data_IF_382361929078
#
_entry.id   IF_382361929078
#
_cell.length_a   1.000
_cell.length_b   1.000
_cell.length_c   1.000
_cell.angle_alpha   90.00
_cell.angle_beta   90.00
_cell.angle_gamma   90.00
#
_symmetry.space_group_name_H-M   'P 1'
#
loop_
_entity.id
_entity.type
_entity.pdbx_description
1 polymer ?
#
# COMPACT_ATOMS: atom_id res chain seq x y z
N UNK A 1 -27.19 -4.26 19.95
CA UNK A 1 -28.37 -3.93 19.82
C UNK A 1 -28.70 -2.31 19.46
N UNK A 2 -28.94 -2.09 17.86
CA UNK A 2 -28.35 -1.02 16.84
C UNK A 2 -29.37 0.26 18.18
N UNK A 3 -28.59 1.03 18.44
CA UNK A 3 -29.25 2.03 19.22
C UNK A 3 -30.01 3.31 18.07
N UNK A 4 -31.49 3.15 18.98
CA UNK A 4 -32.15 4.29 18.04
C UNK A 4 -32.49 5.95 18.56
N UNK A 5 -32.46 7.00 18.47
CA UNK A 5 -32.42 8.26 18.85
C UNK A 5 -33.68 9.27 17.79
N UNK A 6 -34.00 9.77 18.66
CA UNK A 6 -34.66 11.19 18.07
C UNK A 6 -33.40 12.14 16.92
N UNK A 7 -34.43 12.30 16.12
CA UNK A 7 -33.95 13.70 15.80
C UNK A 7 -35.06 14.47 14.71
N UNK A 8 -34.83 15.68 14.57
CA UNK A 8 -35.85 16.73 13.91
C UNK A 8 -35.20 16.89 12.50
N UNK A 9 -36.76 16.45 11.64
CA UNK A 9 -36.76 16.74 10.03
C UNK A 9 -37.16 18.06 9.76
N UNK A 10 -36.02 18.87 8.76
CA UNK A 10 -36.46 19.96 8.39
C UNK A 10 -36.77 19.99 6.95
N UNK A 11 -37.52 21.01 6.32
CA UNK A 11 -37.58 21.07 5.29
C UNK A 11 -36.23 22.02 4.83
N UNK A 12 -36.36 22.43 3.29
CA UNK A 12 -34.85 22.44 2.36
C UNK A 12 -35.14 24.55 2.70
N UNK A 13 -35.69 24.84 3.77
CA UNK A 13 -35.71 26.17 4.06
C UNK A 13 -34.94 26.27 5.54
N UNK A 14 -34.86 25.36 6.25
CA UNK A 14 -34.43 25.08 7.88
C UNK A 14 -36.01 24.90 8.96
N UNK A 15 -37.16 24.66 8.15
CA UNK A 15 -38.19 24.68 8.92
C UNK A 15 -38.78 23.28 9.34
N UNK A 16 -38.93 23.34 11.21
CA UNK A 16 -39.30 22.29 11.44
C UNK A 16 -40.25 21.46 11.22
N UNK A 17 -40.52 19.86 10.10
CA UNK A 17 -41.38 19.41 9.83
C UNK A 17 -42.22 18.31 11.08
N UNK A 18 -41.20 18.05 11.82
CA UNK A 18 -41.37 17.00 12.68
C UNK A 18 -40.37 15.98 13.42
N UNK A 19 -40.59 14.86 14.33
CA UNK A 19 -39.50 14.37 14.70
C UNK A 19 -39.90 12.90 13.83
N UNK A 20 -38.40 12.16 13.83
CA UNK A 20 -38.40 11.32 13.18
C UNK A 20 -37.33 10.09 14.34
N UNK A 21 -37.33 8.61 13.61
CA UNK A 21 -36.23 7.83 14.57
C UNK A 21 -35.16 7.82 13.13
N UNK A 22 -34.17 7.99 13.84
CA UNK A 22 -32.36 7.81 13.39
C UNK A 22 -31.55 6.36 14.29
N UNK A 23 -31.01 5.81 13.22
CA UNK A 23 -30.09 4.69 13.99
C UNK A 23 -28.83 4.85 14.25
N UNK A 24 -27.76 4.53 15.27
CA UNK A 24 -26.35 4.28 15.61
C UNK A 24 -26.13 3.86 14.31
N UNK A 25 -24.99 4.37 14.03
CA UNK A 25 -24.01 3.64 13.17
C UNK A 25 -23.39 2.44 13.61
N UNK A 26 -23.63 0.82 13.01
CA UNK A 26 -23.35 0.05 13.60
C UNK A 26 -21.14 -0.19 13.25
N UNK A 27 -21.14 0.54 12.65
CA UNK A 27 -19.71 0.60 12.64
C UNK A 27 -18.83 1.94 13.49
N UNK A 28 -19.34 2.58 14.22
CA UNK A 28 -18.76 4.01 14.68
C UNK A 28 -19.90 4.15 16.06
N UNK A 29 -19.80 3.88 16.94
CA UNK A 29 -20.12 3.72 18.13
C UNK A 29 -20.57 5.14 18.44
N UNK A 30 -21.48 6.02 18.99
CA UNK A 30 -21.87 7.05 19.31
C UNK A 30 -22.03 7.92 18.26
N UNK A 31 -21.93 7.51 16.68
CA UNK A 31 -22.43 8.55 16.04
C UNK A 31 -23.67 7.85 14.99
N UNK A 32 -24.98 8.88 14.33
CA UNK A 32 -25.98 8.53 14.14
C UNK A 32 -26.13 8.50 12.54
N UNK A 33 -26.61 7.46 11.69
CA UNK A 33 -27.33 8.23 10.50
C UNK A 33 -27.94 8.84 10.04
N UNK A 34 -27.97 9.96 9.78
CA UNK A 34 -28.64 10.71 9.60
C UNK A 34 -29.29 11.27 8.26
N UNK A 35 -30.64 10.94 7.84
CA UNK A 35 -30.85 11.35 6.80
C UNK A 35 -31.11 13.07 6.50
N UNK A 36 -30.75 13.05 4.81
CA UNK A 36 -31.05 14.89 4.57
C UNK A 36 -32.05 15.40 5.30
N UNK A 37 -31.06 16.60 5.90
CA UNK A 37 -32.48 17.85 6.54
C UNK A 37 -32.67 17.01 7.53
N UNK A 38 -31.89 16.31 8.91
CA UNK A 38 -32.33 15.80 9.85
C UNK A 38 -31.18 16.64 10.89
N UNK A 39 -32.03 16.84 12.04
CA UNK A 39 -30.79 16.99 13.18
C UNK A 39 -31.02 16.65 14.42
N UNK A 40 -30.15 16.32 15.32
CA UNK A 40 -30.01 15.74 16.48
C UNK A 40 -30.20 17.23 17.74
N UNK A 41 -30.67 18.33 17.09
CA UNK A 41 -30.48 19.43 17.94
C UNK A 41 -32.16 19.35 18.51
N UNK A 42 -32.07 19.41 19.73
CA UNK A 42 -33.66 19.28 20.11
C UNK A 42 -34.29 20.62 19.95
N UNK A 43 -35.29 21.27 19.59
CA UNK A 43 -35.16 22.27 18.77
C UNK A 43 -35.73 23.06 20.35
N UNK A 44 -36.57 24.41 20.20
CA UNK A 44 -37.09 24.81 20.90
C UNK A 44 -38.81 24.79 21.41
N UNK A 45 -39.14 24.92 22.27
CA UNK A 45 -40.48 25.29 22.62
C UNK A 45 -40.63 26.26 21.68
N UNK A 46 -41.96 25.68 20.81
CA UNK A 46 -42.66 26.74 20.39
C UNK A 46 -44.32 26.53 20.03
N UNK A 47 -45.33 27.55 20.44
CA UNK A 47 -46.45 27.91 19.84
C UNK A 47 -46.72 27.63 18.36
N UNK A 48 -47.27 26.17 17.99
CA UNK A 48 -47.79 25.82 17.12
C UNK A 48 -48.90 26.37 15.79
N UNK A 49 -49.28 27.64 16.49
CA UNK A 49 -50.84 27.91 15.86
C UNK A 49 -50.22 29.79 15.53
N UNK A 50 -48.74 29.88 15.94
CA UNK A 50 -48.25 31.10 16.00
C UNK A 50 -47.23 31.59 15.75
N UNK A 51 -46.21 30.51 15.36
CA UNK A 51 -44.80 30.27 15.28
C UNK A 51 -44.28 28.93 14.69
N UNK A 52 -42.88 29.24 14.16
CA UNK A 52 -41.80 27.73 13.57
C UNK A 52 -40.78 28.27 14.08
N UNK A 53 -39.70 27.25 13.98
CA UNK A 53 -38.63 26.33 14.38
C UNK A 53 -37.95 26.16 13.18
N UNK A 54 -37.17 27.40 13.07
CA UNK A 54 -35.96 27.06 11.65
C UNK A 54 -34.45 26.79 12.02
N UNK A 55 -34.07 25.54 11.68
CA UNK A 55 -32.68 25.32 11.69
C UNK A 55 -31.54 26.14 10.79
N UNK A 56 -30.75 27.06 10.98
CA UNK A 56 -30.19 27.65 10.17
C UNK A 56 -28.58 27.53 10.59
N UNK A 57 -27.77 27.33 9.60
CA UNK A 57 -26.21 27.47 10.86
C UNK A 57 -25.88 26.81 12.51
N UNK A 58 -26.48 25.67 12.32
CA UNK A 58 -26.21 25.11 13.53
C UNK A 58 -26.90 25.78 14.62
N UNK A 59 -27.66 26.05 14.64
CA UNK A 59 -28.55 27.15 15.57
C UNK A 59 -30.07 26.61 14.88
N UNK A 60 -30.89 26.86 16.38
CA UNK A 60 -32.68 27.05 16.02
C UNK A 60 -33.02 28.38 15.75
N UNK A 61 -33.67 28.77 15.18
CA UNK A 61 -34.33 30.26 15.32
C UNK A 61 -35.81 30.15 15.54
N UNK A 62 -36.52 30.84 16.15
CA UNK A 62 -37.70 31.21 16.68
C UNK A 62 -38.80 32.13 15.93
N UNK A 63 -39.58 31.64 14.46
CA UNK A 63 -40.24 33.24 14.13
C UNK A 63 -41.71 33.47 13.83
N UNK A 64 -42.02 33.94 14.46
CA UNK A 64 -43.46 34.51 14.65
C UNK A 64 -44.18 33.87 12.56
N UNK A 65 -45.30 33.09 12.83
CA UNK A 65 -45.94 32.99 11.56
C UNK A 65 -46.73 34.19 11.60
N UNK A 66 -46.51 34.62 9.77
CA UNK A 66 -47.45 35.73 9.65
C UNK A 66 -48.67 35.64 9.96
N UNK A 67 -50.02 36.61 10.11
CA UNK A 67 -51.35 36.46 10.44
C UNK A 67 -51.48 35.77 9.55
N UNK A 68 -52.92 34.82 9.28
CA UNK A 68 -53.08 34.00 8.04
C UNK A 68 -53.59 35.47 7.48
N UNK A 69 -53.66 35.29 6.29
CA UNK A 69 -54.47 36.07 4.98
C UNK A 69 -55.97 35.82 5.62
N UNK A 70 -56.72 37.12 5.23
CA UNK A 70 -58.26 36.92 5.33
C UNK A 70 -58.89 35.81 4.22
N UNK A 71 -59.04 34.99 4.49
CA UNK A 71 -59.58 34.04 3.38
C UNK A 71 -60.37 34.39 2.24
N UNK A 72 -60.36 34.36 1.13
CA UNK A 72 -61.11 34.09 0.20
C UNK A 72 -62.31 32.94 0.18
N UNK A 73 -63.29 32.98 0.18
CA UNK A 73 -64.53 31.62 -0.10
C UNK A 73 -63.63 30.05 -0.85
N UNK A 74 -63.80 29.01 0.11
CA UNK A 74 -63.18 28.11 -0.53
C UNK A 74 -63.55 27.67 -2.04
N UNK A 75 -62.46 27.60 -3.05
CA UNK A 75 -62.50 26.72 -4.07
C UNK A 75 -61.82 25.53 -4.14
N UNK A 76 -63.09 24.55 -3.93
CA UNK A 76 -62.37 23.25 -4.02
C UNK A 76 -61.49 22.77 -5.04
N UNK A 77 -60.46 23.17 -5.71
CA UNK A 77 -59.63 22.63 -6.52
C UNK A 77 -58.94 21.61 -5.87
N UNK A 78 -59.37 20.33 -6.40
CA UNK A 78 -58.92 19.13 -6.25
C UNK A 78 -57.98 18.73 -6.95
N UNK A 79 -56.39 18.97 -6.68
CA UNK A 79 -55.04 19.26 -7.57
C UNK A 79 -54.47 18.22 -6.77
N UNK A 80 -54.35 16.57 -6.62
CA UNK A 80 -53.02 15.78 -6.67
C UNK A 80 -52.68 15.84 -5.68
N UNK A 81 -53.58 15.30 -4.46
CA UNK A 81 -53.06 14.51 -3.73
C UNK A 81 -52.60 13.04 -4.60
N UNK A 82 -51.60 12.59 -4.46
CA UNK A 82 -50.59 11.42 -5.00
C UNK A 82 -51.22 10.26 -3.65
N UNK A 83 -51.09 9.56 -4.03
CA UNK A 83 -51.90 8.10 -3.01
C UNK A 83 -50.91 7.98 -1.85
N UNK A 84 -51.29 8.24 -0.39
CA UNK A 84 -50.39 8.06 0.16
C UNK A 84 -50.61 6.54 0.64
N UNK A 85 -49.69 5.70 0.06
CA UNK A 85 -49.52 4.74 0.59
C UNK A 85 -49.81 4.56 2.01
N UNK A 86 -50.23 4.14 2.52
CA UNK A 86 -50.29 4.29 4.50
C UNK A 86 -48.40 3.69 5.01
N UNK A 87 -48.08 5.01 5.20
CA UNK A 87 -46.94 4.67 5.69
C UNK A 87 -47.19 4.30 7.03
N UNK A 88 -46.50 3.09 7.27
CA UNK A 88 -46.41 2.64 8.70
C UNK A 88 -45.02 3.20 8.78
N UNK A 89 -45.11 3.27 10.61
CA UNK A 89 -43.85 4.15 10.78
C UNK A 89 -42.82 3.06 10.76
N UNK A 90 -42.03 3.64 10.62
CA UNK A 90 -40.82 2.73 11.04
C UNK A 90 -40.61 2.08 12.05
N UNK A 91 -40.23 1.29 12.40
CA UNK A 91 -40.52 0.45 13.90
C UNK A 91 -39.39 -0.64 13.95
N UNK A 92 -38.51 -0.96 14.83
CA UNK A 92 -37.55 -2.40 14.95
C UNK A 92 -38.72 -3.40 14.53
N UNK A 93 -39.80 -3.66 14.35
CA UNK A 93 -40.24 -4.93 14.28
C UNK A 93 -40.59 -4.89 12.55
N UNK A 94 -40.92 -3.76 12.25
CA UNK A 94 -40.84 -3.79 10.19
C UNK A 94 -39.50 -3.09 9.53
N UNK A 95 -38.86 -3.43 10.33
CA UNK A 95 -37.23 -3.32 9.76
C UNK A 95 -37.08 -4.41 8.31
N UNK A 96 -36.48 -3.74 7.32
CA UNK A 96 -36.18 -4.97 6.33
C UNK A 96 -35.15 -5.77 6.89
N UNK A 97 -35.29 -7.12 6.15
CA UNK A 97 -33.76 -7.59 6.19
C UNK A 97 -33.03 -7.62 5.05
N UNK A 98 -31.71 -6.53 5.80
CA UNK A 98 -30.93 -6.70 4.60
C UNK A 98 -29.57 -7.66 4.64
N UNK A 99 -29.30 -7.99 3.12
CA UNK A 99 -28.67 -9.24 2.49
C UNK A 99 -26.99 -8.66 3.20
N UNK A 100 -26.30 -9.07 2.42
CA UNK A 100 -24.63 -9.27 2.64
C UNK A 100 -24.70 -7.94 1.72
N UNK A 101 -23.35 -7.29 1.99
CA UNK A 101 -23.37 -5.88 1.70
C UNK A 101 -24.75 -4.66 1.35
N UNK A 102 -25.92 -5.02 2.25
CA UNK A 102 -26.56 -4.10 2.28
C UNK A 102 -27.06 -3.55 3.57
N UNK A 103 -27.34 -2.03 3.75
CA UNK A 103 -28.24 -1.50 4.92
C UNK A 103 -29.02 -1.30 4.84
N UNK A 104 -30.62 -1.97 5.60
CA UNK A 104 -31.67 -0.91 5.93
C UNK A 104 -31.28 0.55 7.07
N UNK A 105 -31.98 1.49 6.37
CA UNK A 105 -31.51 3.10 6.71
C UNK A 105 -33.20 3.61 6.33
N UNK A 106 -33.40 4.45 7.73
CA UNK A 106 -34.72 4.55 7.07
C UNK A 106 -34.44 6.52 6.31
N UNK A 107 -34.97 6.37 4.73
CA UNK A 107 -34.69 7.22 4.33
C UNK A 107 -36.50 8.45 3.97
N UNK A 108 -36.25 9.10 4.16
CA UNK A 108 -38.13 10.02 3.86
C UNK A 108 -38.50 9.37 4.72
N UNK A 109 -38.20 9.37 5.70
CA UNK A 109 -39.35 8.76 6.92
C UNK A 109 -39.99 7.16 6.92
N UNK A 110 -39.11 6.13 5.89
CA UNK A 110 -39.56 4.72 5.42
C UNK A 110 -38.49 4.57 5.74
N UNK A 111 -38.53 2.73 5.57
CA UNK A 111 -37.21 2.24 5.75
C UNK A 111 -37.25 1.35 3.95
N UNK A 112 -35.71 1.96 4.00
CA UNK A 112 -34.99 1.41 2.12
C UNK A 112 -33.76 0.70 2.67
N UNK A 113 -33.46 0.02 1.90
CA UNK A 113 -32.30 -0.89 2.12
C UNK A 113 -31.30 -0.48 0.84
N UNK A 114 -30.32 -0.10 1.56
CA UNK A 114 -29.56 1.02 0.72
C UNK A 114 -28.01 -0.08 0.63
N UNK A 115 -27.10 -0.04 -0.48
CA UNK A 115 -25.88 -0.99 -0.63
C UNK A 115 -24.63 -0.11 0.34
N UNK A 116 -24.59 -0.86 1.29
CA UNK A 116 -23.28 -1.06 2.63
C UNK A 116 -22.42 -1.79 1.94
N UNK A 117 -21.00 -1.22 1.26
CA UNK A 117 -19.81 -1.91 0.89
C UNK A 117 -19.02 -1.91 1.66
N UNK A 118 -18.92 -0.66 2.67
CA UNK A 118 -17.71 0.23 3.25
C UNK A 118 -17.31 -0.72 4.17
N UNK A 119 -15.99 -0.57 3.90
CA UNK A 119 -14.46 -1.14 4.29
C UNK A 119 -14.45 -2.41 3.25
N UNK A 120 -15.01 -2.41 2.43
CA UNK A 120 -14.63 -3.55 1.25
C UNK A 120 -13.63 -2.87 -0.27
N UNK A 121 -12.35 -3.48 -0.02
CA UNK A 121 -11.26 -3.50 -0.82
C UNK A 121 -11.59 -3.80 -2.02
N UNK A 122 -11.27 -3.13 -3.06
CA UNK A 122 -11.58 -3.39 -4.50
C UNK A 122 -10.27 -2.71 -5.33
N UNK A 123 -9.95 -3.47 -7.04
CA UNK A 123 -8.89 -3.02 -7.63
C UNK A 123 -9.44 -2.54 -8.41
N UNK A 124 -8.94 -1.92 -9.67
CA UNK A 124 -9.48 -1.93 -11.00
C UNK A 124 -8.66 -2.83 -12.01
N UNK A 125 -9.16 -3.27 -12.74
CA UNK A 125 -8.29 -4.09 -13.62
C UNK A 125 -7.51 -3.81 -14.42
N UNK A 126 -8.02 -2.63 -15.23
CA UNK A 126 -7.40 -1.49 -15.81
C UNK A 126 -6.09 -0.67 -15.31
N UNK A 127 -5.71 -0.88 -13.89
CA UNK A 127 -4.84 -0.06 -12.99
C UNK A 127 -3.52 -0.87 -12.96
N UNK A 128 -2.44 -0.84 -14.38
CA UNK A 128 -1.13 -1.57 -14.26
C UNK A 128 -0.59 -1.33 -12.77
N UNK A 129 -0.53 -0.40 -12.05
CA UNK A 129 0.24 -0.22 -10.59
C UNK A 129 -0.51 -0.97 -9.76
N UNK A 130 -1.93 -1.49 -9.55
CA UNK A 130 -2.40 -2.77 -8.51
C UNK A 130 -2.85 -1.46 -7.30
N UNK A 131 -3.57 -0.42 -7.61
CA UNK A 131 -3.51 0.61 -6.73
C UNK A 131 -5.13 -0.08 -5.48
N UNK A 132 -4.91 -0.42 -4.40
CA UNK A 132 -6.03 -0.60 -3.61
C UNK A 132 -7.08 0.99 -3.69
N UNK A 133 -7.96 0.35 -3.60
CA UNK A 133 -9.23 1.14 -3.25
C UNK A 133 -10.18 0.75 -2.07
N UNK A 134 -11.07 1.97 -1.33
CA UNK A 134 -11.63 0.82 -0.50
C UNK A 134 -12.81 1.87 -0.68
N UNK A 135 -14.35 1.44 -0.41
CA UNK A 135 -14.73 2.29 -0.17
C UNK A 135 -15.89 2.56 1.00
N UNK A 136 -16.20 3.51 1.40
CA UNK A 136 -16.19 4.22 2.81
C UNK A 136 -17.02 5.43 3.03
N UNK A 137 -17.90 5.32 2.18
CA UNK A 137 -19.25 5.53 2.40
C UNK A 137 -20.64 5.05 1.99
N UNK A 138 -21.38 5.02 2.42
CA UNK A 138 -23.02 4.47 2.52
C UNK A 138 -23.47 4.51 0.96
N UNK A 139 -24.08 3.64 0.06
CA UNK A 139 -24.61 3.18 -1.08
C UNK A 139 -23.95 3.25 -2.18
N UNK A 140 -22.41 3.61 -2.00
CA UNK A 140 -21.49 3.28 -3.15
C UNK A 140 -21.52 1.25 -3.12
N UNK A 141 -21.13 1.42 -4.53
CA UNK A 141 -20.89 0.07 -4.80
C UNK A 141 -19.65 0.09 -5.86
N UNK A 142 -18.82 -0.96 -5.37
CA UNK A 142 -17.53 -1.08 -6.64
C UNK A 142 -18.02 -0.56 -7.85
N UNK A 143 -17.38 -0.18 -8.25
CA UNK A 143 -17.26 -0.01 -9.71
C UNK A 143 -17.82 -1.54 -10.84
N UNK A 144 -18.23 -1.66 -12.28
CA UNK A 144 -18.56 -2.41 -12.79
C UNK A 144 -16.87 -2.91 -13.21
N UNK A 145 -16.51 -4.50 -13.06
CA UNK A 145 -15.57 -4.99 -12.89
C UNK A 145 -14.57 -5.14 -12.07
N UNK A 146 -14.72 -4.56 -10.94
CA UNK A 146 -14.28 -4.05 -9.83
C UNK A 146 -13.26 -5.49 -9.56
N UNK A 147 -12.24 -5.94 -9.02
CA UNK A 147 -11.36 -6.95 -8.43
C UNK A 147 -11.91 -7.00 -7.10
N UNK A 148 -12.48 -8.15 -6.32
CA UNK A 148 -11.79 -8.35 -4.78
C UNK A 148 -10.37 -8.85 -4.43
N UNK A 149 -9.57 -8.98 -5.20
CA UNK A 149 -8.29 -9.53 -4.91
C UNK A 149 -7.21 -8.69 -5.65
N UNK A 150 -6.01 -8.38 -5.37
CA UNK A 150 -4.83 -7.71 -6.10
C UNK A 150 -4.90 -8.50 -7.26
N UNK A 151 -4.73 -7.95 -8.55
CA UNK A 151 -4.25 -8.04 -9.99
C UNK A 151 -2.48 -8.95 -9.26
N UNK A 152 -2.78 -10.01 -10.65
CA UNK A 152 -1.51 -10.60 -10.68
C UNK A 152 -0.63 -9.24 -10.51
N UNK A 153 0.79 -9.77 -10.14
CA UNK A 153 1.93 -8.33 -10.68
C UNK A 153 2.45 -8.04 -12.41
N UNK A 154 2.73 -7.57 -12.41
CA UNK A 154 3.09 -7.78 -14.06
C UNK A 154 4.43 -8.59 -14.08
N UNK A 155 4.84 -9.17 -15.15
CA UNK A 155 5.45 -9.91 -15.39
C UNK A 155 7.26 -9.17 -15.57
N UNK A 156 7.76 -9.57 -15.48
CA UNK A 156 8.97 -8.66 -15.78
C UNK A 156 9.14 -8.21 -17.29
N UNK A 157 9.47 -7.34 -17.61
CA UNK A 157 10.10 -7.12 -19.25
C UNK A 157 11.09 -8.09 -19.63
N UNK A 158 11.21 -8.06 -20.92
CA UNK A 158 12.78 -8.59 -21.30
C UNK A 158 13.71 -8.03 -21.15
N UNK A 159 13.20 -6.82 -21.18
CA UNK A 159 14.56 -5.83 -20.83
C UNK A 159 14.86 -5.95 -19.36
N UNK A 160 14.38 -5.70 -18.50
CA UNK A 160 14.40 -6.12 -17.06
C UNK A 160 15.17 -7.33 -16.78
N UNK A 161 14.43 -8.08 -17.15
CA UNK A 161 15.26 -9.28 -17.21
C UNK A 161 16.71 -9.56 -17.66
N UNK A 162 16.94 -9.63 -19.15
CA UNK A 162 18.38 -8.66 -19.44
C UNK A 162 19.10 -7.91 -18.75
N UNK A 163 18.88 -6.81 -18.21
CA UNK A 163 19.59 -5.94 -17.28
C UNK A 163 19.72 -6.84 -15.63
N UNK A 164 18.88 -7.69 -15.31
CA UNK A 164 19.05 -8.55 -14.19
C UNK A 164 19.73 -9.69 -14.59
N UNK A 165 20.06 -10.45 -15.74
CA UNK A 165 20.67 -11.39 -15.72
C UNK A 165 22.34 -10.91 -15.97
N UNK A 166 22.23 -9.72 -16.55
CA UNK A 166 24.05 -8.98 -16.43
C UNK A 166 24.56 -8.90 -15.40
N UNK A 167 23.25 -8.36 -14.45
CA UNK A 167 23.94 -8.15 -13.30
C UNK A 167 24.86 -8.79 -12.39
N UNK A 168 23.66 -10.77 -12.12
CA UNK A 168 24.08 -11.46 -12.00
C UNK A 168 26.11 -12.01 -12.77
N UNK A 169 25.60 -12.09 -13.59
CA UNK A 169 27.07 -12.34 -14.49
C UNK A 169 28.19 -11.67 -14.31
N UNK A 170 27.99 -10.38 -14.25
CA UNK A 170 29.10 -9.25 -13.63
C UNK A 170 29.31 -10.22 -12.32
N UNK A 171 28.12 -9.74 -10.97
CA UNK A 171 28.52 -10.39 -10.06
C UNK A 171 29.61 -11.44 -9.79
N UNK A 172 28.98 -12.92 -10.62
CA UNK A 172 29.41 -13.95 -10.24
C UNK A 172 31.02 -14.18 -10.79
N UNK A 173 31.04 -12.99 -11.70
CA UNK A 173 32.55 -12.91 -12.50
C UNK A 173 33.36 -12.50 -11.54
N UNK A 174 32.97 -11.33 -10.79
CA UNK A 174 34.02 -10.92 -10.11
C UNK A 174 33.74 -11.12 -8.78
N UNK A 175 32.75 -12.09 -8.34
CA UNK A 175 33.48 -12.98 -7.11
C UNK A 175 34.45 -14.08 -6.91
N UNK A 176 33.98 -14.62 -8.73
CA UNK A 176 34.89 -15.50 -9.01
C UNK A 176 36.49 -15.20 -9.12
N UNK A 177 36.39 -13.55 -9.42
CA UNK A 177 37.98 -13.15 -9.93
C UNK A 177 38.60 -12.56 -8.56
N UNK A 178 37.91 -12.74 -7.32
CA UNK A 178 38.28 -12.08 -6.05
C UNK A 178 38.21 -13.22 -4.94
N UNK A 179 37.55 -14.57 -5.49
CA UNK A 179 37.85 -15.47 -4.91
C UNK A 179 39.43 -15.78 -4.08
N UNK A 180 39.34 -15.46 -2.50
CA UNK A 180 40.59 -16.00 -1.89
C UNK A 180 40.88 -17.09 -2.29
N UNK A 181 42.24 -16.87 -1.59
CA UNK A 181 43.28 -18.02 -1.49
C UNK A 181 43.52 -18.95 -0.09
N UNK A 182 43.65 -20.20 -0.22
CA UNK A 182 44.02 -20.63 1.45
C UNK A 182 45.39 -21.49 0.56
N UNK A 183 46.00 -20.34 1.67
CA UNK A 183 47.55 -20.65 2.07
C UNK A 183 48.39 -20.99 3.18
N UNK A 184 49.53 -21.59 3.08
CA UNK A 184 50.13 -22.22 4.37
C UNK A 184 51.54 -21.36 4.54
N UNK A 185 51.81 -20.82 5.12
CA UNK A 185 53.01 -19.80 5.60
C UNK A 185 54.47 -21.05 5.88
N UNK A 186 55.65 -20.77 5.37
CA UNK A 186 56.74 -21.68 5.57
C UNK A 186 56.88 -22.10 7.73
N UNK A 187 56.21 -21.61 8.30
CA UNK A 187 56.12 -21.19 9.80
C UNK A 187 55.12 -22.39 9.62
N UNK A 188 53.85 -22.55 9.20
CA UNK A 188 53.14 -23.65 9.20
C UNK A 188 51.62 -23.24 9.50
N UNK A 189 51.57 -21.92 9.34
CA UNK A 189 50.38 -21.13 9.81
C UNK A 189 49.45 -21.26 8.60
N UNK A 190 48.17 -21.83 8.53
CA UNK A 190 47.23 -21.83 7.64
C UNK A 190 46.32 -21.07 7.64
N UNK A 191 46.21 -20.05 6.79
CA UNK A 191 44.77 -19.07 6.71
C UNK A 191 44.32 -18.40 5.21
N UNK A 192 43.34 -17.99 5.28
CA UNK A 192 42.34 -17.18 4.05
C UNK A 192 43.20 -16.41 3.56
N UNK A 193 43.78 -15.66 2.47
CA UNK A 193 44.11 -14.35 1.83
C UNK A 193 43.30 -13.65 1.00
N UNK A 194 42.81 -12.63 0.94
CA UNK A 194 42.20 -11.79 0.33
C UNK A 194 42.66 -11.66 -1.29
N UNK A 195 42.06 -11.30 -2.42
CA UNK A 195 42.27 -11.72 -3.45
C UNK A 195 42.10 -10.43 -4.31
N UNK A 196 40.99 -9.55 -3.59
CA UNK A 196 40.34 -9.08 -4.61
C UNK A 196 41.50 -7.47 -4.75
N UNK A 197 41.30 -6.82 -5.91
CA UNK A 197 42.79 -5.35 -6.71
C UNK A 197 43.39 -5.59 -5.80
N UNK A 198 42.94 -4.88 -4.41
CA UNK A 198 43.77 -3.57 -3.91
C UNK A 198 44.93 -4.37 -2.88
N UNK A 199 44.54 -5.89 -2.72
CA UNK A 199 45.11 -6.90 -1.77
C UNK A 199 46.18 -7.38 -2.90
N UNK A 200 45.98 -7.57 -3.90
CA UNK A 200 46.92 -8.61 -5.39
C UNK A 200 48.00 -6.74 -5.19
N UNK A 201 47.29 -5.69 -5.63
CA UNK A 201 48.22 -4.60 -5.60
C UNK A 201 49.34 -4.18 -4.69
N UNK A 202 48.47 -4.34 -3.40
CA UNK A 202 49.57 -3.98 -2.31
C UNK A 202 50.66 -5.42 -2.36
N UNK A 203 50.42 -6.67 -2.71
CA UNK A 203 50.97 -7.78 -3.02
C UNK A 203 52.59 -7.26 -3.68
N UNK A 204 51.92 -7.30 -4.90
CA UNK A 204 52.89 -7.09 -5.80
C UNK A 204 53.90 -5.76 -5.61
N UNK A 205 53.53 -4.52 -5.40
CA UNK A 205 54.36 -3.41 -4.47
C UNK A 205 55.08 -3.74 -3.45
N UNK A 206 55.13 -4.91 -2.61
CA UNK A 206 55.48 -5.14 -1.26
C UNK A 206 56.76 -5.87 -2.10
N UNK A 207 56.61 -7.26 -3.17
CA UNK A 207 57.66 -7.47 -3.80
C UNK A 207 58.53 -6.95 -4.38
N UNK A 208 58.21 -6.04 -4.76
CA UNK A 208 58.91 -4.85 -5.71
C UNK A 208 59.76 -3.92 -4.89
N UNK A 209 59.84 -3.20 -3.63
CA UNK A 209 60.16 -2.83 -3.06
C UNK A 209 61.41 -3.54 -2.12
N UNK A 210 61.00 -4.61 -1.30
CA UNK A 210 61.74 -5.70 -0.99
C UNK A 210 62.47 -6.54 -1.76
N UNK A 211 62.63 -6.85 -3.32
CA UNK A 211 63.22 -7.96 -3.79
C UNK A 211 64.81 -7.55 -4.13
N UNK A 212 65.30 -6.37 -3.74
CA UNK A 212 66.63 -6.38 -3.57
C UNK A 212 67.13 -7.00 -2.29
N UNK A 213 66.44 -6.57 -1.19
CA UNK A 213 67.22 -6.79 0.32
C UNK A 213 66.97 -8.74 0.42
N UNK A 214 65.56 -8.96 -0.42
CA UNK A 214 65.25 -10.38 0.47
C UNK A 214 64.28 -10.53 1.57
N UNK A 215 64.45 -9.49 2.60
CA UNK A 215 64.34 -9.28 3.17
C UNK A 215 62.55 -8.56 4.06
N UNK A 216 61.50 -9.08 4.75
CA UNK A 216 60.15 -8.46 4.98
C UNK A 216 60.51 -8.39 6.34
N UNK A 217 61.02 -6.71 6.82
CA UNK A 217 60.84 -6.16 8.25
C UNK A 217 59.80 -6.30 9.00
N UNK A 218 58.62 -6.59 8.68
CA UNK A 218 57.20 -6.13 9.14
C UNK A 218 56.84 -7.61 10.09
N UNK A 219 57.36 -8.47 9.06
CA UNK A 219 57.23 -9.81 9.77
C UNK A 219 56.00 -10.65 10.10
N UNK A 220 55.08 -9.90 9.25
CA UNK A 220 53.34 -9.77 9.45
C UNK A 220 52.86 -9.49 7.73
N UNK A 221 51.39 -10.69 7.62
CA UNK A 221 50.95 -9.85 6.38
C UNK A 221 49.03 -9.80 7.23
N UNK A 222 47.82 -9.31 6.51
CA UNK A 222 46.84 -9.80 6.88
C UNK A 222 46.73 -10.96 6.16
N UNK A 223 45.57 -11.56 7.06
CA UNK A 223 44.75 -12.21 6.06
C UNK A 223 43.18 -11.33 5.88
N UNK A 224 42.43 -12.38 5.22
CA UNK A 224 41.13 -12.28 4.71
C UNK A 224 40.05 -11.03 5.47
N UNK A 225 40.38 -11.55 6.85
CA UNK A 225 39.35 -11.03 7.81
C UNK A 225 40.05 -9.56 7.98
N UNK A 226 41.28 -8.90 7.73
CA UNK A 226 42.32 -8.41 8.25
C UNK A 226 42.98 -8.77 9.59
N UNK A 227 43.19 -9.77 10.13
CA UNK A 227 43.89 -10.55 11.35
C UNK A 227 45.32 -10.70 10.40
N UNK A 228 46.19 -9.72 11.27
CA UNK A 228 47.75 -10.09 11.44
C UNK A 228 47.78 -11.67 11.26
N UNK A 229 49.03 -12.21 10.31
CA UNK A 229 49.62 -13.77 10.73
C UNK A 229 50.54 -13.31 10.44
N UNK A 230 51.77 -14.26 11.73
CA UNK A 230 52.76 -13.78 11.78
C UNK A 230 53.37 -15.29 12.13
N UNK A 231 54.33 -15.85 12.36
CA UNK A 231 55.30 -14.62 11.55
C UNK A 231 55.16 -14.80 9.97
N UNK A 232 55.36 -13.78 9.02
CA UNK A 232 55.44 -13.86 7.84
C UNK A 232 56.42 -13.21 6.81
N UNK A 233 57.12 -14.43 6.61
CA UNK A 233 58.76 -13.43 5.65
C UNK A 233 58.39 -13.26 4.29
N UNK A 234 59.48 -12.74 3.65
CA UNK A 234 59.66 -12.58 1.96
C UNK A 234 59.35 -13.37 1.45
N UNK A 235 59.71 -14.78 1.33
CA UNK A 235 59.38 -15.85 1.05
C UNK A 235 57.91 -16.50 1.10
N UNK A 236 57.81 -16.44 1.88
CA UNK A 236 56.29 -16.02 2.06
C UNK A 236 55.15 -15.70 1.33
N UNK A 237 55.60 -14.34 0.83
CA UNK A 237 54.79 -12.73 0.15
C UNK A 237 55.09 -13.74 -1.12
N UNK A 238 56.35 -14.06 -1.41
CA UNK A 238 56.58 -14.72 -2.84
C UNK A 238 55.72 -15.88 -3.09
N UNK A 239 55.81 -17.17 -2.08
CA UNK A 239 54.57 -17.94 -2.49
C UNK A 239 53.57 -17.78 -2.15
N UNK A 240 52.54 -16.64 -1.60
CA UNK A 240 51.38 -15.71 -1.46
C UNK A 240 51.26 -15.59 -3.03
N UNK A 241 51.92 -14.71 -3.32
CA UNK A 241 52.12 -14.12 -4.81
C UNK A 241 51.80 -15.26 -5.80
N UNK A 242 52.65 -16.75 -5.88
CA UNK A 242 52.53 -16.99 -6.61
C UNK A 242 51.22 -17.92 -6.37
N UNK A 243 50.46 -18.06 -5.38
CA UNK A 243 49.30 -19.42 -5.39
C UNK A 243 48.45 -18.16 -5.45
N UNK A 244 48.48 -16.51 -5.40
CA UNK A 244 47.80 -16.31 -6.15
C UNK A 244 47.52 -16.04 -7.65
N UNK A 245 48.82 -16.34 -8.06
CA UNK A 245 48.60 -15.81 -9.53
C UNK A 245 48.05 -17.60 -10.15
N UNK A 246 48.42 -18.52 -9.87
CA UNK A 246 48.22 -20.02 -9.67
C UNK A 246 46.47 -19.80 -10.16
N UNK A 247 45.87 -19.61 -9.26
CA UNK A 247 44.55 -19.02 -9.01
C UNK A 247 43.92 -19.40 -10.26
N UNK A 248 42.62 -20.40 -10.87
CA UNK A 248 41.84 -20.25 -11.68
C UNK A 248 41.36 -19.16 -12.23
N UNK A 249 41.35 -17.97 -12.65
CA UNK A 249 40.18 -16.93 -12.64
C UNK A 249 39.62 -17.24 -14.48
N UNK A 250 37.83 -16.49 -13.50
CA UNK A 250 37.17 -16.91 -14.86
C UNK A 250 37.47 -15.56 -16.24
N UNK A 251 37.69 -16.27 -17.18
CA UNK A 251 38.33 -15.35 -18.30
C UNK A 251 37.26 -14.00 -19.05
N UNK A 252 37.57 -13.39 -19.35
CA UNK A 252 36.76 -11.62 -19.58
C UNK A 252 36.19 -12.09 -20.58
N UNK A 253 36.75 -12.88 -21.75
CA UNK A 253 36.40 -12.78 -22.78
C UNK A 253 34.76 -13.79 -22.59
N UNK A 254 35.02 -15.03 -22.02
CA UNK A 254 33.35 -15.79 -21.48
C UNK A 254 32.21 -14.62 -20.97
N UNK A 255 32.98 -13.83 -20.33
CA UNK A 255 32.25 -13.00 -19.65
C UNK A 255 31.32 -12.53 -20.67
N UNK A 256 32.32 -11.82 -21.69
CA UNK A 256 31.71 -10.72 -22.51
C UNK A 256 30.40 -11.54 -23.78
N UNK A 257 31.09 -12.71 -23.74
CA UNK A 257 30.01 -13.97 -24.92
C UNK A 257 28.89 -14.40 -23.78
N UNK A 258 28.97 -14.49 -22.63
CA UNK A 258 27.72 -14.55 -21.98
C UNK A 258 26.76 -13.25 -22.07
N UNK A 259 27.13 -11.98 -21.83
CA UNK A 259 26.61 -10.79 -22.08
C UNK A 259 26.07 -10.54 -23.32
N UNK A 260 26.63 -10.86 -24.49
CA UNK A 260 26.02 -11.19 -25.54
C UNK A 260 24.95 -11.94 -26.39
N UNK A 261 24.97 -13.07 -25.40
CA UNK A 261 23.98 -13.91 -25.68
C UNK A 261 22.85 -13.96 -24.74
N UNK A 262 23.22 -12.99 -23.55
CA UNK A 262 21.54 -12.29 -22.62
C UNK A 262 20.84 -11.00 -23.75
N UNK A 263 21.68 -10.47 -24.05
CA UNK A 263 21.17 -9.42 -25.14
C UNK A 263 20.67 -9.84 -26.29
N UNK A 264 20.88 -11.18 -27.37
CA UNK A 264 20.72 -11.47 -28.50
C UNK A 264 19.48 -12.62 -27.79
N UNK A 265 19.08 -12.98 -26.51
CA UNK A 265 17.86 -13.58 -26.13
C UNK A 265 16.51 -13.12 -26.28
N UNK A 266 15.52 -13.70 -27.14
CA UNK A 266 14.31 -13.57 -27.50
C UNK A 266 12.98 -13.46 -26.60
N UNK A 267 13.26 -14.13 -25.46
CA UNK A 267 12.66 -15.05 -24.36
C UNK A 267 12.95 -13.94 -23.34
N UNK A 268 12.35 -13.93 -21.88
CA UNK A 268 12.76 -13.90 -20.68
C UNK A 268 13.36 -15.18 -20.07
N UNK A 269 12.71 -16.24 -20.91
CA UNK A 269 13.28 -17.74 -19.95
C UNK A 269 14.33 -17.95 -20.66
N UNK A 270 14.59 -17.91 -21.76
CA UNK A 270 15.68 -17.74 -22.80
C UNK A 270 17.37 -16.99 -21.76
N UNK A 271 16.75 -15.70 -21.46
CA UNK A 271 18.00 -14.92 -20.78
C UNK A 271 17.90 -15.79 -19.45
N UNK A 272 17.06 -16.24 -18.78
CA UNK A 272 17.40 -17.11 -17.68
C UNK A 272 18.01 -18.16 -17.58
N UNK A 273 18.24 -18.84 -18.50
CA UNK A 273 19.22 -20.14 -18.76
C UNK A 273 20.24 -19.76 -19.49
N UNK A 274 21.09 -18.57 -19.53
CA UNK A 274 22.02 -18.07 -19.56
C UNK A 274 22.92 -17.85 -18.23
N UNK A 275 23.73 -18.76 -17.61
CA UNK A 275 24.86 -19.15 -17.07
C UNK A 275 25.93 -18.68 -16.99
N UNK A 276 27.06 -18.39 -16.21
CA UNK A 276 28.53 -17.95 -16.27
C UNK A 276 29.12 -19.79 -16.36
#
# INVERSE_FOLDING_TARGET
MANMTHAYQCDAQGILLGETMVQEDPLEAGAFLLPPGCVLDVPPAIDADTQVAVYANGTWDVRDLPPPDPSPVPVVTEEARTPAVSAIAPTQANQPKAGEHEIALIVDGQWAVVADWRGTAYWLPHDPAGTEHRITELGQTPPDGALFSPPPAPAPSLADAQAAQVATLRSAWQSATEHPVNFTTAAGHADVFACDAAGVTTLDAMLEAYAQSATWPPNLWLNASGMPVTPFTFADLQALARAVADRATPDYPTLLLKIGQVMAAATVEDVRAIGL
#
